data_IF_444845636011
#
_entry.id   IF_444845636011
#
_cell.length_a   1.000
_cell.length_b   1.000
_cell.length_c   1.000
_cell.angle_alpha   90.00
_cell.angle_beta   90.00
_cell.angle_gamma   90.00
#
_symmetry.space_group_name_H-M   'P 1'
#
loop_
_entity.id
_entity.type
_entity.pdbx_description
1 polymer ?
#
# COMPACT_ATOMS: atom_id res chain seq x y z
N UNK A 1 -2.89 -14.08 -17.42
CA UNK A 1 -4.00 -14.95 -16.36
C UNK A 1 -4.23 -13.30 -15.33
N UNK A 2 -5.51 -12.61 -15.23
CA UNK A 2 -6.38 -12.40 -14.27
C UNK A 2 -7.36 -12.49 -13.39
N UNK A 3 -6.60 -13.31 -12.11
CA UNK A 3 -7.17 -13.69 -11.21
C UNK A 3 -8.39 -13.00 -10.85
N UNK A 4 -9.10 -13.07 -10.64
CA UNK A 4 -10.17 -11.89 -10.17
C UNK A 4 -10.30 -11.73 -8.66
N UNK A 5 -10.57 -10.38 -7.81
CA UNK A 5 -10.02 -10.48 -6.44
C UNK A 5 -11.08 -11.46 -5.91
N UNK A 6 -12.61 -12.02 -6.29
CA UNK A 6 -12.85 -13.02 -5.51
C UNK A 6 -12.19 -14.66 -5.93
N UNK A 7 -11.30 -15.07 -6.20
CA UNK A 7 -10.67 -16.22 -6.14
C UNK A 7 -9.81 -15.89 -5.03
N UNK A 8 -9.33 -15.26 -4.57
CA UNK A 8 -8.03 -14.86 -3.35
C UNK A 8 -8.90 -14.27 -2.25
N UNK A 9 -9.74 -14.63 -2.08
CA UNK A 9 -10.80 -14.08 -1.02
C UNK A 9 -11.58 -15.60 -0.61
N UNK A 10 -11.61 -16.73 -1.47
CA UNK A 10 -12.40 -18.03 -1.42
C UNK A 10 -12.08 -18.74 -0.30
N UNK A 11 -13.06 -19.16 0.78
CA UNK A 11 -13.25 -19.88 1.95
C UNK A 11 -12.96 -18.99 2.92
N UNK A 12 -12.56 -17.55 2.99
CA UNK A 12 -12.35 -16.85 4.31
C UNK A 12 -13.70 -16.36 4.54
N UNK A 13 -13.85 -16.13 6.21
CA UNK A 13 -15.01 -15.59 6.19
C UNK A 13 -15.64 -13.79 5.78
N UNK A 14 -16.46 -13.89 5.82
CA UNK A 14 -17.33 -12.65 5.22
C UNK A 14 -16.68 -11.31 5.38
N UNK A 15 -16.94 -11.56 6.63
CA UNK A 15 -16.02 -9.98 7.30
C UNK A 15 -14.67 -9.84 6.71
N UNK A 16 -13.57 -10.92 6.94
CA UNK A 16 -12.63 -10.72 6.09
C UNK A 16 -12.36 -10.41 5.15
N UNK A 17 -13.14 -11.10 4.05
CA UNK A 17 -13.14 -10.53 2.88
C UNK A 17 -13.51 -9.04 2.53
N UNK A 18 -14.76 -8.85 3.62
CA UNK A 18 -15.20 -7.25 3.16
C UNK A 18 -13.93 -5.97 4.02
N UNK A 19 -13.29 -6.43 4.86
CA UNK A 19 -12.31 -5.75 5.46
C UNK A 19 -10.91 -5.83 4.63
N UNK A 20 -10.89 -6.73 3.78
CA UNK A 20 -9.17 -6.66 2.85
C UNK A 20 -9.55 -6.65 1.73
N UNK A 21 -11.19 -6.00 1.14
CA UNK A 21 -11.87 -5.15 -0.25
C UNK A 21 -11.70 -4.07 0.31
N UNK A 22 -11.99 -3.12 1.58
CA UNK A 22 -12.01 -1.93 2.14
C UNK A 22 -10.47 -0.93 2.61
N UNK A 23 -9.85 -2.58 2.77
CA UNK A 23 -8.44 -2.02 3.06
C UNK A 23 -7.86 -2.06 1.46
N UNK A 24 -7.90 -2.46 0.88
CA UNK A 24 -7.37 -2.49 -1.21
C UNK A 24 -7.87 -1.31 -1.75
N UNK A 25 -9.21 -0.73 -0.97
CA UNK A 25 -9.59 0.49 -1.69
C UNK A 25 -9.01 1.95 -1.06
N UNK A 26 -9.04 1.53 0.60
CA UNK A 26 -8.35 2.84 1.07
C UNK A 26 -6.92 3.32 0.67
N UNK A 27 -6.49 2.34 0.06
CA UNK A 27 -4.93 2.16 -0.08
C UNK A 27 -4.77 2.62 -1.20
N UNK A 28 -5.15 2.08 -2.15
CA UNK A 28 -5.15 2.77 -3.75
C UNK A 28 -5.68 4.26 -3.63
N UNK A 29 -6.95 4.73 -2.87
CA UNK A 29 -7.23 5.89 -2.59
C UNK A 29 -6.71 6.89 -2.01
N UNK A 30 -5.38 6.44 -1.39
CA UNK A 30 -4.49 7.62 -0.48
C UNK A 30 -3.31 7.28 -1.63
N UNK A 31 -3.28 6.82 -2.71
CA UNK A 31 -1.77 6.76 -3.87
C UNK A 31 -1.87 8.76 -3.92
N UNK A 32 -0.61 9.31 -3.75
CA UNK A 32 -0.45 10.05 -3.54
C UNK A 32 -0.34 10.59 -5.23
N UNK A 33 -1.46 12.23 -5.52
CA UNK A 33 -1.02 12.67 -6.79
C UNK A 33 -0.77 13.93 -7.02
N UNK A 34 -0.70 14.45 -5.63
CA UNK A 34 0.61 15.67 -5.67
C UNK A 34 2.24 15.60 -5.44
N UNK A 35 3.00 16.00 -5.97
CA UNK A 35 4.22 16.54 -6.12
C UNK A 35 4.73 17.70 -5.15
N UNK A 36 5.19 17.70 -3.84
CA UNK A 36 5.08 18.90 -3.32
C UNK A 36 5.89 19.88 -4.30
N UNK A 37 5.63 20.56 -4.23
CA UNK A 37 5.84 21.68 -5.44
C UNK A 37 7.34 21.93 -5.21
N UNK A 38 8.13 20.84 -6.25
CA UNK A 38 9.47 21.82 -6.66
C UNK A 38 9.29 23.23 -6.43
N UNK A 39 10.22 24.34 -5.59
CA UNK A 39 10.35 25.38 -5.29
C UNK A 39 10.93 26.07 -6.65
N UNK A 40 9.87 26.73 -7.69
CA UNK A 40 10.46 27.31 -8.38
C UNK A 40 10.34 26.54 -9.73
N UNK A 41 9.10 25.87 -9.78
CA UNK A 41 8.21 25.51 -11.03
C UNK A 41 7.30 24.71 -10.99
N UNK A 42 6.02 25.36 -11.84
CA UNK A 42 5.06 24.58 -12.17
C UNK A 42 4.68 23.34 -12.79
N UNK A 43 5.15 22.56 -12.09
CA UNK A 43 4.97 20.80 -12.68
C UNK A 43 3.65 20.60 -11.89
N UNK A 44 2.38 20.69 -12.32
CA UNK A 44 1.27 19.94 -12.52
C UNK A 44 1.31 18.24 -12.18
N UNK A 45 2.33 17.74 -11.61
CA UNK A 45 2.81 16.46 -12.01
C UNK A 45 2.52 15.64 -11.08
N UNK A 46 1.67 14.62 -11.32
CA UNK A 46 1.13 13.57 -10.22
C UNK A 46 1.93 12.97 -10.17
N UNK A 47 2.44 11.97 -8.71
CA UNK A 47 3.17 10.74 -8.71
C UNK A 47 2.23 9.66 -9.20
N UNK A 48 0.70 9.40 -9.29
CA UNK A 48 -0.38 8.54 -10.05
C UNK A 48 0.17 8.87 -10.93
N UNK A 49 0.65 7.88 -12.15
CA UNK A 49 0.35 7.86 -13.37
C UNK A 49 -1.74 7.69 -14.33
N UNK A 50 -2.06 6.87 -13.29
CA UNK A 50 -3.21 6.50 -13.40
C UNK A 50 -4.15 7.67 -13.62
N UNK A 51 -5.55 7.80 -14.22
CA UNK A 51 -6.07 8.95 -14.26
C UNK A 51 -7.19 8.34 -12.95
N UNK A 52 -8.07 9.25 -12.98
CA UNK A 52 -9.15 9.05 -11.58
C UNK A 52 -10.04 8.30 -12.33
N UNK A 53 -10.34 7.94 -13.40
CA UNK A 53 -11.42 6.98 -13.86
C UNK A 53 -10.37 5.42 -13.48
N UNK A 54 -9.61 5.49 -13.68
CA UNK A 54 -8.41 4.46 -13.91
C UNK A 54 -8.57 3.75 -12.48
N UNK A 55 -8.27 4.95 -11.57
CA UNK A 55 -8.11 4.96 -9.85
C UNK A 55 -9.47 4.06 -9.39
N UNK A 56 -10.78 4.67 -10.06
CA UNK A 56 -12.09 3.89 -9.38
C UNK A 56 -12.12 3.05 -10.39
N UNK A 57 -11.59 2.13 -10.81
CA UNK A 57 -12.05 1.03 -11.12
C UNK A 57 -10.76 -0.03 -10.48
N UNK A 58 -10.01 0.75 -10.44
CA UNK A 58 -8.59 -0.16 -9.57
C UNK A 58 -9.08 -1.48 -8.88
N UNK A 59 -8.30 -2.32 -8.88
CA UNK A 59 -8.37 -3.77 -7.80
C UNK A 59 -7.10 -3.94 -7.21
N UNK A 60 -6.91 -5.56 -6.57
CA UNK A 60 -6.00 -5.90 -6.24
C UNK A 60 -4.63 -5.79 -7.10
N UNK A 61 -5.18 -6.20 -8.47
CA UNK A 61 -4.16 -6.03 -9.35
C UNK A 61 -3.31 -5.05 -9.59
N UNK A 62 -3.50 -4.01 -9.12
CA UNK A 62 -2.50 -2.94 -9.02
C UNK A 62 -0.98 -3.59 -8.37
N UNK A 63 -1.30 -3.54 -7.29
CA UNK A 63 -0.43 -4.34 -5.59
C UNK A 63 0.13 -5.38 -6.58
N UNK A 64 -0.46 -6.15 -7.53
CA UNK A 64 0.28 -7.10 -8.71
C UNK A 64 0.96 -6.47 -9.64
N UNK A 65 0.54 -5.73 -10.09
CA UNK A 65 1.79 -5.17 -11.10
C UNK A 65 3.17 -4.67 -10.62
N UNK A 66 4.23 -4.95 -11.21
CA UNK A 66 5.47 -5.36 -11.04
C UNK A 66 6.18 -4.21 -12.03
N UNK A 67 5.50 -3.18 -12.94
CA UNK A 67 5.57 -2.32 -13.95
C UNK A 67 5.10 -1.01 -13.15
N UNK A 68 5.72 -0.53 -12.73
CA UNK A 68 5.62 0.69 -11.55
C UNK A 68 5.64 1.49 -12.14
N UNK A 69 6.15 1.83 -13.59
CA UNK A 69 5.40 2.88 -14.39
C UNK A 69 3.98 3.35 -15.08
N UNK A 70 3.41 1.98 -15.12
CA UNK A 70 1.86 1.80 -15.39
C UNK A 70 0.90 2.51 -14.00
N UNK A 71 1.89 2.73 -12.81
CA UNK A 71 0.97 3.46 -11.52
C UNK A 71 1.56 4.35 -11.39
N UNK A 72 3.10 4.68 -11.11
CA UNK A 72 3.47 5.93 -10.73
C UNK A 72 4.29 6.56 -11.86
N UNK A 73 4.66 7.87 -11.48
CA UNK A 73 5.40 8.74 -12.50
C UNK A 73 6.93 9.03 -11.69
N UNK A 74 6.76 8.96 -10.24
CA UNK A 74 8.27 8.66 -9.54
C UNK A 74 7.88 8.33 -8.61
N UNK A 75 8.62 7.28 -8.10
CA UNK A 75 8.11 5.89 -6.62
C UNK A 75 9.83 5.79 -6.31
N UNK A 76 9.54 5.86 -4.91
CA UNK A 76 10.58 5.08 -4.12
C UNK A 76 10.49 4.16 -3.40
N UNK A 77 11.10 2.64 -3.76
CA UNK A 77 11.38 1.64 -3.91
C UNK A 77 12.26 0.64 -2.51
N UNK A 78 12.28 -0.56 -2.31
CA UNK A 78 13.38 -0.90 -1.73
C UNK A 78 12.27 -2.52 -1.13
N UNK A 79 13.35 -3.63 -1.15
CA UNK A 79 13.04 -4.86 -1.20
C UNK A 79 12.82 -5.36 -0.05
N UNK A 80 11.68 -5.84 0.84
CA UNK A 80 11.68 -6.65 1.87
C UNK A 80 12.53 -7.74 1.85
N UNK A 81 13.53 -7.94 2.91
CA UNK A 81 14.78 -9.16 2.85
C UNK A 81 14.20 -10.78 2.96
N UNK A 82 13.06 -10.30 4.17
CA UNK A 82 12.44 -11.50 4.93
C UNK A 82 10.99 -11.56 5.43
N UNK A 83 10.99 -12.91 5.81
CA UNK A 83 9.73 -13.07 6.11
C UNK A 83 9.09 -12.46 7.96
N UNK A 84 10.08 -11.90 8.36
CA UNK A 84 10.14 -11.26 9.67
C UNK A 84 9.68 -9.81 9.73
N UNK A 85 10.47 -9.03 8.32
CA UNK A 85 10.20 -7.73 8.24
C UNK A 85 8.84 -7.81 7.47
N UNK A 86 8.07 -8.53 6.32
CA UNK A 86 6.92 -8.64 6.09
C UNK A 86 5.94 -8.55 7.14
N UNK A 87 6.25 -9.36 8.15
CA UNK A 87 5.50 -9.40 8.98
C UNK A 87 4.90 -8.16 10.37
N UNK A 88 6.66 -7.43 10.14
CA UNK A 88 6.60 -5.82 10.75
C UNK A 88 5.64 -5.12 9.76
N UNK A 89 5.88 -5.55 8.72
CA UNK A 89 4.82 -4.32 7.41
C UNK A 89 3.30 -5.04 7.68
N UNK A 90 3.04 -5.81 7.65
CA UNK A 90 1.57 -6.03 7.79
C UNK A 90 1.39 -6.08 9.36
N UNK A 91 2.12 -5.83 10.29
CA UNK A 91 1.90 -5.47 11.72
C UNK A 91 0.93 -3.86 11.74
N UNK A 92 2.37 -2.91 10.71
CA UNK A 92 1.53 -1.52 10.73
C UNK A 92 0.71 -1.23 9.79
N UNK A 93 0.40 -2.03 9.16
CA UNK A 93 -1.34 -2.35 8.57
C UNK A 93 -2.20 -2.70 9.39
N UNK A 94 -1.98 -3.65 10.05
CA UNK A 94 -3.12 -4.51 10.77
C UNK A 94 -2.41 -4.64 12.58
N UNK A 95 -2.31 -3.36 12.67
CA UNK A 95 -1.74 -3.22 14.17
C UNK A 95 -2.41 -4.19 15.45
N UNK A 96 -2.40 -4.21 16.26
CA UNK A 96 -2.61 -5.04 17.64
C UNK A 96 -3.52 -4.00 18.19
N UNK A 97 -4.44 -4.43 19.13
CA UNK A 97 -5.16 -3.44 20.16
C UNK A 97 -4.14 -2.80 21.05
N UNK A 98 -5.02 -1.75 20.98
CA UNK A 98 -4.31 -0.41 21.67
C UNK A 98 -3.42 0.49 21.14
N UNK A 99 -2.92 0.17 19.74
CA UNK A 99 -1.61 0.63 18.76
C UNK A 99 -3.15 2.11 18.04
N UNK A 100 -1.87 3.22 18.03
CA UNK A 100 -2.33 4.16 17.43
C UNK A 100 -1.27 4.62 16.89
N UNK A 101 -2.24 5.18 15.51
CA UNK A 101 -1.40 5.99 14.55
C UNK A 101 -0.79 7.01 14.31
N UNK A 102 0.55 7.35 14.06
CA UNK A 102 0.67 8.73 14.37
C UNK A 102 0.26 9.64 13.15
N UNK A 103 0.22 8.52 12.24
CA UNK A 103 -0.27 9.53 10.88
C UNK A 103 -1.88 9.45 10.99
N UNK A 104 -2.45 10.92 10.91
CA UNK A 104 -3.78 10.91 11.05
C UNK A 104 -4.40 10.47 9.78
N UNK A 105 -3.91 10.83 8.60
CA UNK A 105 -4.53 10.18 7.35
C UNK A 105 -4.76 9.07 7.37
N UNK A 106 -3.53 8.15 7.65
CA UNK A 106 -3.64 6.84 7.90
C UNK A 106 -4.92 6.63 8.93
N UNK A 107 -4.80 7.18 9.79
CA UNK A 107 -6.17 6.85 10.91
C UNK A 107 -7.00 7.06 10.70
N UNK A 108 -7.69 7.76 9.69
CA UNK A 108 -8.60 8.52 9.20
C UNK A 108 -9.75 7.71 8.10
N UNK A 109 -8.53 6.40 7.89
CA UNK A 109 -9.23 5.35 6.65
C UNK A 109 -10.19 4.20 7.72
N UNK A 110 -11.21 4.43 6.40
CA UNK A 110 -12.71 3.59 6.48
C UNK A 110 -11.99 1.94 7.34
N UNK A 111 -11.15 1.25 6.70
CA UNK A 111 -10.40 0.52 6.44
C UNK A 111 -9.81 -0.23 8.28
N UNK A 112 -9.24 1.03 8.79
CA UNK A 112 -8.70 1.39 9.81
C UNK A 112 -9.54 1.63 11.18
N UNK A 113 -10.93 2.49 10.99
CA UNK A 113 -11.73 2.17 11.92
C UNK A 113 -12.67 0.76 12.40
N UNK A 114 -12.78 0.33 11.07
CA UNK A 114 -13.57 -0.82 10.79
C UNK A 114 -12.25 -2.13 11.80
N UNK A 115 -11.12 -2.21 11.27
CA UNK A 115 -10.45 -2.89 11.66
C UNK A 115 -10.35 -2.91 13.65
N UNK A 116 -9.87 -1.50 13.38
CA UNK A 116 -9.64 -1.46 15.13
C UNK A 116 -10.83 -1.54 16.10
N UNK A 117 -12.26 -1.23 15.10
CA UNK A 117 -13.41 -1.88 16.56
C UNK A 117 -13.78 -3.32 16.26
N UNK A 118 -13.32 -4.00 15.27
CA UNK A 118 -13.49 -5.64 14.78
C UNK A 118 -12.18 -6.02 16.42
N UNK A 119 -11.28 -5.64 16.25
CA UNK A 119 -10.20 -5.78 17.88
C UNK A 119 -10.55 -5.54 18.99
N UNK A 120 -11.76 -4.63 19.20
CA UNK A 120 -12.37 -4.87 20.88
C UNK A 120 -13.18 -5.34 20.95
N UNK A 121 -14.13 -5.51 19.79
CA UNK A 121 -15.25 -6.66 20.14
C UNK A 121 -15.06 -8.17 20.08
N UNK A 122 -13.68 -8.47 19.18
CA UNK A 122 -13.84 -10.41 19.73
C UNK A 122 -12.45 -10.68 20.55
N UNK A 123 -12.43 -11.44 21.18
CA UNK A 123 -11.02 -12.29 21.83
C UNK A 123 -10.21 -11.78 21.15
N UNK A 124 -8.53 -11.71 21.73
CA UNK A 124 -7.53 -11.33 21.49
C UNK A 124 -7.06 -12.95 20.50
N UNK A 125 -7.45 -13.86 21.01
CA UNK A 125 -7.71 -15.26 19.99
C UNK A 125 -7.82 -15.27 18.71
N UNK A 126 -9.22 -14.46 18.30
CA UNK A 126 -9.87 -14.30 17.65
C UNK A 126 -9.03 -13.09 16.17
N UNK A 127 -8.27 -12.00 17.10
CA UNK A 127 -7.58 -11.43 15.82
C UNK A 127 -6.39 -11.87 15.55
N UNK A 128 -5.44 -12.86 16.24
CA UNK A 128 -3.95 -13.74 15.73
C UNK A 128 -5.24 -14.29 14.35
N UNK A 129 -6.01 -15.19 14.87
CA UNK A 129 -6.84 -15.95 13.83
C UNK A 129 -7.05 -14.93 12.18
N UNK A 130 -8.05 -13.96 12.96
CA UNK A 130 -8.05 -12.54 11.89
C UNK A 130 -6.66 -12.28 11.08
N UNK A 131 -5.69 -11.92 11.95
CA UNK A 131 -4.32 -11.46 11.43
C UNK A 131 -3.66 -12.82 10.80
N UNK A 132 -3.84 -14.03 10.85
CA UNK A 132 -3.44 -15.18 9.95
C UNK A 132 -4.19 -15.13 8.79
N UNK A 133 -5.35 -15.21 8.96
CA UNK A 133 -6.06 -15.02 7.29
C UNK A 133 -6.12 -13.96 6.34
N UNK A 134 -5.74 -12.84 7.13
CA UNK A 134 -5.45 -11.24 6.54
C UNK A 134 -3.96 -11.41 5.55
N UNK A 135 -3.08 -12.06 6.54
CA UNK A 135 -1.72 -12.25 6.13
C UNK A 135 -1.51 -12.94 5.16
N UNK A 136 -2.73 -14.03 4.90
CA UNK A 136 -2.46 -14.99 3.70
C UNK A 136 -2.81 -14.00 2.59
N UNK A 137 -3.85 -13.36 2.67
CA UNK A 137 -3.99 -12.26 1.27
C UNK A 137 -2.49 -10.96 0.90
N UNK A 138 -2.09 -10.73 2.67
CA UNK A 138 -1.24 -9.38 1.92
C UNK A 138 -0.34 -10.20 1.33
N UNK A 139 0.79 -11.58 1.75
CA UNK A 139 1.45 -12.40 1.12
C UNK A 139 0.88 -12.25 -0.54
N UNK A 140 0.17 -12.16 -0.86
CA UNK A 140 -0.11 -12.05 -2.53
C UNK A 140 -0.08 -11.01 -3.33
N UNK A 141 0.41 -10.16 -2.34
CA UNK A 141 0.70 -8.58 -2.82
C UNK A 141 2.22 -8.65 -3.63
N UNK A 142 2.62 -8.09 -4.62
CA UNK A 142 3.84 -7.98 -4.77
C UNK A 142 4.45 -6.50 -4.22
N UNK A 143 4.05 -5.77 -4.16
CA UNK A 143 4.17 -4.66 -3.54
C UNK A 143 2.83 -3.90 -2.99
N UNK A 144 3.46 -3.23 -1.89
CA UNK A 144 2.63 -2.14 -0.98
C UNK A 144 3.16 -0.89 -0.44
N UNK A 145 2.27 0.34 -0.19
CA UNK A 145 2.91 1.91 0.01
C UNK A 145 3.26 1.23 2.08
N UNK A 146 5.05 2.48 1.65
CA UNK A 146 5.67 2.04 3.21
C UNK A 146 5.09 3.24 3.91
N UNK A 147 5.09 3.78 4.82
CA UNK A 147 5.24 5.03 6.13
C UNK A 147 5.60 4.45 7.27
N UNK A 148 6.15 5.45 8.23
CA UNK A 148 7.07 5.23 9.46
C UNK A 148 5.37 5.83 10.22
N UNK A 149 4.88 4.78 10.77
CA UNK A 149 2.92 5.30 11.58
C UNK A 149 2.09 5.43 10.78
N UNK A 150 2.54 5.52 9.58
CA UNK A 150 1.46 5.08 8.63
C UNK A 150 1.24 4.38 7.48
N UNK A 151 1.24 5.05 6.12
CA UNK A 151 1.34 4.74 4.95
C UNK A 151 1.31 5.58 3.65
N UNK A 152 2.01 5.46 2.35
CA UNK A 152 2.66 6.69 1.55
C UNK A 152 3.20 7.79 1.73
N UNK A 153 4.48 7.37 2.56
CA UNK A 153 5.58 8.47 2.89
C UNK A 153 6.16 8.83 1.71
N UNK A 154 6.19 10.37 1.57
CA UNK A 154 6.98 10.80 0.54
C UNK A 154 8.32 11.48 0.56
N UNK A 155 8.86 11.53 1.65
CA UNK A 155 10.20 12.15 2.46
C UNK A 155 10.87 11.16 1.52
N UNK A 156 12.24 12.14 1.18
CA UNK A 156 13.21 11.18 0.89
C UNK A 156 13.76 10.26 1.95
N UNK A 157 14.48 9.34 0.90
CA UNK A 157 15.23 8.50 1.87
C UNK A 157 16.23 7.64 0.71
N UNK A 158 17.36 7.71 1.57
CA UNK A 158 18.77 7.09 0.94
C UNK A 158 18.92 5.60 0.85
N UNK A 159 18.17 5.14 1.91
CA UNK A 159 18.12 3.65 1.92
C UNK A 159 17.15 3.25 0.43
N UNK A 160 16.26 3.60 0.25
CA UNK A 160 15.36 3.34 -1.02
C UNK A 160 16.16 3.34 -2.72
N UNK A 161 15.37 2.96 -3.48
CA UNK A 161 16.02 2.87 -5.02
C UNK A 161 14.92 3.87 -5.54
N UNK A 162 14.78 4.94 -6.33
CA UNK A 162 14.04 5.79 -7.25
C UNK A 162 14.18 4.98 -8.53
N UNK A 163 12.79 5.26 -9.43
CA UNK A 163 12.31 5.58 -10.63
C UNK A 163 11.97 6.72 -11.00
N UNK A 164 11.88 6.82 -12.60
CA UNK A 164 11.57 8.09 -13.13
C UNK A 164 12.57 8.72 -13.18
N UNK A 165 14.07 8.92 -13.21
CA UNK A 165 14.96 10.08 -13.41
C UNK A 165 15.40 10.99 -12.65
N UNK A 166 14.81 11.48 -11.58
CA UNK A 166 14.48 12.80 -10.53
C UNK A 166 15.87 12.30 -9.25
N UNK A 167 16.49 13.73 -8.87
CA UNK A 167 17.19 13.15 -7.51
C UNK A 167 16.66 12.37 -6.76
N UNK A 168 17.22 11.71 -5.91
CA UNK A 168 17.10 10.78 -4.96
C UNK A 168 16.34 12.19 -3.87
N UNK A 169 16.93 13.22 -3.47
CA UNK A 169 16.74 14.25 -2.60
C UNK A 169 15.39 14.75 -3.01
N UNK A 170 14.54 14.45 -3.79
CA UNK A 170 13.42 14.65 -4.11
C UNK A 170 12.16 14.10 -3.77
N UNK A 171 11.02 14.74 -2.82
CA UNK A 171 9.87 13.24 -2.49
C UNK A 171 9.79 12.64 -3.60
N UNK A 172 9.12 11.49 -3.30
CA UNK A 172 7.84 10.85 -4.20
C UNK A 172 7.79 9.49 -3.21
N UNK A 173 6.71 8.76 -4.03
CA UNK A 173 6.01 7.75 -2.67
C UNK A 173 6.87 6.60 -2.28
N UNK A 174 6.65 6.13 -1.30
CA UNK A 174 7.49 4.56 -0.69
C UNK A 174 6.63 3.87 -0.63
N UNK A 175 7.05 3.06 -1.66
CA UNK A 175 7.00 1.29 -1.62
C UNK A 175 7.95 0.29 -1.00
N UNK A 176 7.17 -0.87 -0.59
CA UNK A 176 8.00 -1.85 -0.37
C UNK A 176 8.08 -2.81 -1.72
N UNK A 177 8.82 -3.71 -1.93
CA UNK A 177 8.72 -4.85 -3.25
C UNK A 177 8.57 -6.30 -2.08
N UNK A 178 7.12 -7.07 -2.13
CA UNK A 178 7.38 -8.14 -1.50
C UNK A 178 7.57 -8.99 -1.99
N UNK A 179 7.53 -9.49 -3.40
CA UNK A 179 8.03 -10.61 -4.46
C UNK A 179 8.29 -10.12 -5.83
N UNK A 180 9.35 -9.98 -6.42
CA UNK A 180 9.23 -10.13 -7.88
C UNK A 180 10.25 -9.03 -7.46
N UNK A 181 10.71 -8.97 -9.12
CA UNK A 181 11.45 -7.40 -9.48
C UNK A 181 10.81 -6.20 -9.74
N UNK A 182 10.96 -5.43 -9.70
CA UNK A 182 10.12 -3.64 -10.04
C UNK A 182 10.79 -3.76 -11.96
N UNK A 183 9.75 -3.34 -12.35
CA UNK A 183 9.93 -2.96 -13.99
C UNK A 183 10.10 -1.34 -13.64
N UNK A 184 10.69 -0.50 -14.79
CA UNK A 184 10.21 0.56 -15.19
C UNK A 184 10.64 1.15 -16.21
N UNK A 185 9.42 1.26 -16.87
CA UNK A 185 9.72 1.58 -18.58
C UNK A 185 9.42 3.17 -19.28
N UNK A 186 10.27 3.79 -19.64
CA UNK A 186 9.69 5.42 -19.93
C UNK A 186 8.44 5.25 -20.57
N UNK A 187 7.68 5.63 -21.01
CA UNK A 187 6.97 5.90 -22.10
C UNK A 187 7.38 6.55 -23.38
N UNK A 188 7.82 5.91 -24.67
CA UNK A 188 8.37 5.83 -25.59
C UNK A 188 7.22 7.29 -26.10
#
# INVERSE_FOLDING_TARGET
>A
MHLTQHHFTHGLPRWCEEMWLQYVNDIISGIPSKVPSRRNNHSSDSFCALTPAQLANADMGIFQNLRLSDIFTEVQWIVVRDEEELMVVFDSHFPDRDWESEDPVFASRRYYDDWVAFTYRVSRTEVVEAKKALFRLFRMLCWIPWGDGGVWETRPDRRFTRFGGADLRLPAPKILILRGEPMWELAG
#
